data_IF_310617405963
#
_entry.id   IF_310617405963
#
_cell.length_a   1.000
_cell.length_b   1.000
_cell.length_c   1.000
_cell.angle_alpha   90.00
_cell.angle_beta   90.00
_cell.angle_gamma   90.00
#
_symmetry.space_group_name_H-M   'P 1'
#
loop_
_entity.id
_entity.type
_entity.pdbx_description
1 polymer ?
#
# COMPACT_ATOMS: atom_id res chain seq x y z
N UNK A 1 7.93 6.45 -7.42
CA UNK A 1 8.34 7.01 -6.24
C UNK A 1 7.55 8.30 -6.29
N UNK A 2 6.94 8.41 -4.93
CA UNK A 2 6.02 9.93 -4.78
C UNK A 2 5.01 8.99 -3.02
N UNK A 3 4.08 10.04 -2.87
CA UNK A 3 2.80 9.56 -1.96
C UNK A 3 2.08 9.15 -2.86
N UNK A 4 1.25 8.60 -2.72
CA UNK A 4 -0.37 7.93 -2.85
C UNK A 4 -1.06 7.68 -1.76
N UNK A 5 -1.87 8.52 -1.75
CA UNK A 5 -3.23 8.61 -1.09
C UNK A 5 -4.49 7.90 -1.72
N UNK A 6 -5.07 6.56 -0.48
CA UNK A 6 -6.38 6.25 -0.97
C UNK A 6 -6.90 6.82 -1.42
N UNK A 7 -7.91 7.43 -2.62
CA UNK A 7 -9.06 7.77 -2.63
C UNK A 7 -10.26 6.97 -2.23
N UNK A 8 -10.12 5.38 -2.32
CA UNK A 8 -11.17 4.67 -2.23
C UNK A 8 -10.61 2.90 -2.35
N UNK A 9 -11.60 2.25 -1.09
CA UNK A 9 -11.40 1.26 -1.31
C UNK A 9 -12.40 0.36 -2.04
N UNK A 10 -12.14 -0.39 -3.54
CA UNK A 10 -12.70 -1.16 -4.39
C UNK A 10 -13.80 -1.84 -3.87
N UNK A 11 -13.16 -3.04 -3.20
CA UNK A 11 -13.81 -4.24 -2.76
C UNK A 11 -14.67 -4.48 -0.91
N UNK A 12 -14.99 -5.03 -0.83
CA UNK A 12 -15.62 -5.40 0.44
C UNK A 12 -14.88 -6.29 1.08
N UNK A 13 -14.20 -5.59 2.49
CA UNK A 13 -13.20 -6.21 2.87
C UNK A 13 -13.64 -7.02 4.38
N UNK A 14 -14.91 -7.24 4.30
CA UNK A 14 -16.22 -7.92 6.09
C UNK A 14 -15.81 -6.90 7.00
N UNK A 15 -14.50 -5.80 7.31
CA UNK A 15 -14.15 -5.31 8.43
C UNK A 15 -14.15 -3.83 8.43
N UNK A 16 -14.96 -3.33 8.84
CA UNK A 16 -15.41 -1.49 8.65
C UNK A 16 -14.04 -0.80 9.26
N UNK A 17 -13.52 -1.54 10.10
CA UNK A 17 -12.23 -0.87 10.61
C UNK A 17 -10.76 -0.86 10.03
N UNK A 18 -11.02 -1.79 9.33
CA UNK A 18 -10.01 -2.13 8.04
C UNK A 18 -9.87 -1.23 6.72
N UNK A 19 -11.16 -1.04 6.35
CA UNK A 19 -11.44 -0.31 5.40
C UNK A 19 -11.41 1.25 5.97
N UNK A 20 -11.88 1.61 6.73
CA UNK A 20 -11.55 2.83 7.32
C UNK A 20 -10.01 3.42 7.29
N UNK A 21 -9.09 2.56 7.73
CA UNK A 21 -7.52 2.45 7.93
C UNK A 21 -7.00 2.82 6.61
N UNK A 22 -7.82 1.96 5.39
CA UNK A 22 -7.39 1.77 3.91
C UNK A 22 -7.65 3.34 3.50
N UNK A 23 -8.96 3.75 3.70
CA UNK A 23 -9.51 5.17 3.36
C UNK A 23 -8.76 6.24 3.25
N UNK A 24 -8.41 6.16 4.80
CA UNK A 24 -7.38 7.59 5.34
C UNK A 24 -5.92 6.55 5.16
N UNK A 25 -5.68 6.14 4.36
CA UNK A 25 -3.93 5.78 4.37
C UNK A 25 -3.48 6.37 2.84
N UNK A 26 -2.23 6.43 3.35
CA UNK A 26 -1.01 7.11 1.86
C UNK A 26 0.14 6.04 2.23
N UNK A 27 0.31 5.43 1.22
CA UNK A 27 1.32 4.78 0.39
C UNK A 27 2.90 5.58 0.44
N UNK A 28 3.91 5.39 0.79
CA UNK A 28 4.92 6.45 0.13
C UNK A 28 6.17 5.51 -0.12
N UNK A 29 6.87 6.06 -1.17
CA UNK A 29 7.79 5.22 -1.59
C UNK A 29 8.97 6.50 -2.20
N UNK A 30 10.01 6.35 -1.16
CA UNK A 30 11.09 7.58 -1.40
C UNK A 30 11.95 6.80 -2.54
N UNK A 31 13.07 7.59 -2.61
CA UNK A 31 14.56 7.63 -4.18
C UNK A 31 15.56 6.32 -3.55
N UNK A 32 15.38 6.45 -1.61
CA UNK A 32 16.38 5.24 -1.10
C UNK A 32 15.85 4.10 -0.51
N UNK A 33 14.80 3.86 -1.65
CA UNK A 33 13.61 2.35 -1.62
C UNK A 33 12.89 2.23 -0.26
N UNK A 34 13.24 3.42 0.83
CA UNK A 34 11.98 3.31 1.95
C UNK A 34 10.55 3.07 1.47
N UNK A 35 10.08 2.63 2.23
CA UNK A 35 8.34 2.16 2.20
C UNK A 35 8.14 2.77 3.42
N UNK A 36 7.12 3.48 3.52
CA UNK A 36 6.21 3.43 4.40
C UNK A 36 4.58 3.71 4.49
N UNK A 37 3.47 2.96 5.17
CA UNK A 37 2.27 2.91 5.41
C UNK A 37 1.95 3.78 6.43
N UNK A 38 0.89 5.04 6.17
CA UNK A 38 0.31 5.90 7.57
C UNK A 38 -1.15 5.88 7.02
N UNK A 39 -2.00 5.80 7.68
CA UNK A 39 -3.19 6.25 8.20
C UNK A 39 -3.47 7.44 9.17
N UNK A 40 -4.78 8.48 8.87
CA UNK A 40 -4.82 9.21 9.92
C UNK A 40 -5.67 8.27 11.24
N UNK A 41 -6.46 7.58 10.44
CA UNK A 41 -7.00 6.19 11.61
C UNK A 41 -6.25 5.59 12.14
N UNK A 42 -6.36 5.34 14.03
CA UNK A 42 -5.21 4.86 14.74
C UNK A 42 -6.17 3.42 15.36
N UNK A 43 -7.06 2.89 14.55
CA UNK A 43 -7.60 1.53 14.77
C UNK A 43 -6.34 0.42 15.11
N UNK A 44 -6.94 -0.18 15.86
CA UNK A 44 -5.57 -1.38 16.54
C UNK A 44 -5.43 -2.24 15.23
N UNK A 45 -6.09 -2.66 14.46
CA UNK A 45 -6.33 -3.60 13.02
C UNK A 45 -5.32 -3.02 11.96
N UNK A 46 -5.65 -1.99 11.84
CA UNK A 46 -4.92 -0.99 10.86
C UNK A 46 -3.67 -0.67 11.59
N UNK A 47 -3.30 -1.01 12.64
CA UNK A 47 -2.01 0.33 13.41
C UNK A 47 -0.75 -1.32 13.49
N UNK A 48 -1.53 -2.79 13.32
CA UNK A 48 -0.89 -3.80 13.07
C UNK A 48 -0.44 -4.00 12.17
N UNK A 49 -0.95 -3.91 10.52
CA UNK A 49 -0.25 -3.18 9.24
C UNK A 49 0.73 -2.17 9.47
N UNK A 50 0.13 -0.88 9.72
CA UNK A 50 1.53 -0.06 9.58
C UNK A 50 2.96 -0.99 10.42
N UNK A 51 3.11 -1.34 11.19
CA UNK A 51 3.88 -1.89 11.87
C UNK A 51 4.52 -2.99 11.37
N UNK A 52 3.74 -4.18 11.15
CA UNK A 52 4.05 -4.92 9.81
C UNK A 52 4.79 -4.42 8.71
N UNK A 53 4.73 -3.10 8.52
CA UNK A 53 5.46 -2.26 7.16
C UNK A 53 6.59 -1.78 7.66
N UNK A 54 6.79 -1.61 8.99
CA UNK A 54 7.73 -0.70 9.61
C UNK A 54 9.19 -0.97 9.32
N UNK A 55 10.14 0.28 8.56
CA UNK A 55 11.33 0.15 8.40
C UNK A 55 11.22 -0.93 6.72
N UNK A 56 10.04 -1.34 6.44
CA UNK A 56 10.16 -1.41 4.83
C UNK A 56 10.90 -0.68 3.87
N UNK A 57 11.12 -1.63 2.88
CA UNK A 57 11.92 -1.16 1.56
C UNK A 57 11.02 -1.62 0.64
N UNK A 58 10.69 -1.37 -0.77
CA UNK A 58 10.84 -1.40 -1.56
C UNK A 58 11.49 -1.95 -2.55
N UNK A 59 10.90 -3.14 -3.53
CA UNK A 59 11.75 -2.94 -4.81
C UNK A 59 10.59 -3.38 -6.49
N UNK A 60 11.00 -3.32 -7.45
CA UNK A 60 10.04 -3.70 -8.82
C UNK A 60 10.87 -5.28 -8.89
N UNK A 61 10.01 -6.48 -8.89
CA UNK A 61 9.47 -7.35 -9.31
C UNK A 61 9.13 -7.30 -11.19
N UNK A 62 10.13 -7.24 -11.69
CA UNK A 62 9.56 -6.77 -13.16
C UNK A 62 8.85 -8.10 -14.33
N UNK A 63 9.43 -9.76 -13.21
CA UNK A 63 8.71 -11.02 -13.54
C UNK A 63 7.02 -10.90 -13.57
N UNK A 64 6.77 -10.42 -12.65
CA UNK A 64 5.74 -10.34 -12.33
C UNK A 64 4.91 -9.09 -12.27
N UNK A 65 5.47 -8.04 -12.81
CA UNK A 65 4.84 -7.23 -12.53
C UNK A 65 4.14 -6.41 -11.76
N UNK A 66 4.98 -6.49 -10.71
CA UNK A 66 4.30 -5.95 -9.11
C UNK A 66 5.71 -5.07 -8.13
N UNK A 67 4.89 -4.63 -7.10
CA UNK A 67 6.17 -3.91 -6.38
C UNK A 67 5.91 -4.83 -5.29
N UNK A 68 7.15 -5.48 -4.62
CA UNK A 68 7.53 -5.79 -3.79
C UNK A 68 7.84 -5.14 -2.20
N UNK A 69 7.42 -5.22 -1.12
CA UNK A 69 7.23 -4.71 0.40
C UNK A 69 7.66 -5.69 1.38
N UNK A 70 9.15 -5.08 2.05
CA UNK A 70 9.86 -5.76 2.58
C UNK A 70 10.73 -5.52 3.07
N UNK A 71 11.89 -6.21 3.78
CA UNK A 71 13.40 -6.37 3.86
C UNK A 71 14.19 -7.40 3.42
N UNK A 72 15.48 -7.69 3.59
CA UNK A 72 16.48 -8.40 3.28
C UNK A 72 16.13 -10.05 4.03
N UNK A 73 15.78 -9.94 5.11
CA UNK A 73 15.06 -11.12 6.09
C UNK A 73 14.38 -11.68 5.77
N UNK A 74 12.65 -11.01 5.24
CA UNK A 74 11.60 -11.37 4.82
C UNK A 74 11.71 -11.81 3.38
N UNK A 75 13.11 -11.77 2.24
CA UNK A 75 13.16 -11.69 1.04
C UNK A 75 11.94 -10.83 0.50
N UNK A 76 11.77 -9.54 1.31
CA UNK A 76 10.67 -8.57 0.35
C UNK A 76 9.20 -9.40 0.65
N UNK A 77 8.60 -9.62 1.20
CA UNK A 77 7.56 -11.08 1.41
C UNK A 77 6.41 -10.36 2.35
N UNK A 78 6.68 -9.08 3.05
CA UNK A 78 5.47 -8.49 3.57
C UNK A 78 3.85 -7.79 2.74
N UNK A 79 4.09 -7.25 1.72
CA UNK A 79 2.96 -7.20 1.05
C UNK A 79 3.79 -6.80 -0.35
N UNK A 80 3.05 -7.13 -1.62
CA UNK A 80 3.04 -6.97 -2.84
C UNK A 80 1.67 -5.96 -3.65
N UNK A 81 2.08 -5.29 -4.16
CA UNK A 81 1.40 -3.89 -4.99
C UNK A 81 1.25 -4.42 -6.51
N UNK A 82 0.74 -4.75 -6.94
CA UNK A 82 0.07 -5.14 -8.16
C UNK A 82 -0.43 -3.63 -9.25
N UNK A 83 0.01 -2.90 -10.20
CA UNK A 83 0.05 -1.73 -10.24
C UNK A 83 -1.40 -1.60 -11.49
N UNK A 84 -2.52 -1.14 -12.05
CA UNK A 84 -3.30 -1.27 -12.89
C UNK A 84 -3.35 0.18 -13.13
N UNK A 85 -3.71 1.01 -14.30
CA UNK A 85 -3.91 1.90 -14.98
C UNK A 85 -5.30 2.10 -15.92
N UNK A 86 -6.35 2.62 -15.58
CA UNK A 86 -7.63 2.00 -16.29
C UNK A 86 -8.42 3.44 -16.25
N UNK A 87 -8.88 3.79 -17.11
CA UNK A 87 -9.78 4.98 -17.40
C UNK A 87 -9.25 6.75 -16.67
N UNK A 88 -7.91 6.21 -16.72
CA UNK A 88 -6.83 7.50 -16.23
C UNK A 88 -6.83 7.36 -14.32
N UNK A 89 -7.73 6.50 -13.96
CA UNK A 89 -7.33 5.86 -12.80
C UNK A 89 -6.09 5.21 -12.14
N UNK A 90 -5.21 5.03 -10.85
CA UNK A 90 -4.47 4.27 -10.66
C UNK A 90 -4.95 3.37 -9.67
N UNK A 91 -5.12 1.99 -9.68
CA UNK A 91 -5.39 1.13 -8.91
C UNK A 91 -4.42 -0.06 -7.95
N UNK A 92 -3.99 0.23 -6.92
CA UNK A 92 -3.27 -1.04 -6.42
C UNK A 92 -4.36 -2.01 -5.68
N UNK A 93 -3.48 -3.40 -6.38
CA UNK A 93 -4.10 -4.38 -5.66
C UNK A 93 -3.12 -5.39 -4.44
N UNK A 94 -3.41 -5.20 -3.81
CA UNK A 94 -2.93 -5.78 -2.39
C UNK A 94 -3.39 -7.15 -2.74
N UNK A 95 -1.90 -7.89 -3.67
CA UNK A 95 -2.50 -9.59 -3.89
C UNK A 95 -2.73 -10.36 -3.00
N UNK A 96 -1.99 -10.55 -1.21
CA UNK A 96 -1.95 -11.43 -0.87
C UNK A 96 -3.64 -11.39 -0.04
N UNK A 97 -3.91 -10.11 0.08
CA UNK A 97 -5.19 -9.66 0.79
C UNK A 97 -6.25 -9.31 -0.03
N UNK A 98 -5.95 -9.37 -1.02
CA UNK A 98 -7.34 -9.25 -2.24
C UNK A 98 -7.98 -7.96 -2.45
N UNK A 99 -7.13 -7.27 -1.47
CA UNK A 99 -7.44 -5.33 -1.49
C UNK A 99 -7.09 -4.53 -2.68
N UNK A 100 -8.77 -4.18 -3.25
CA UNK A 100 -8.46 -3.25 -4.70
C UNK A 100 -8.22 -1.34 -4.06
N UNK A 101 -7.34 -1.05 -4.22
CA UNK A 101 -7.34 0.48 -3.66
C UNK A 101 -7.38 1.54 -4.73
N UNK A 102 -8.48 2.21 -5.14
CA UNK A 102 -8.25 3.82 -5.65
C UNK A 102 -6.98 4.18 -5.41
N UNK A 103 -6.21 4.99 -5.79
CA UNK A 103 -4.97 6.26 -5.48
C UNK A 103 -4.80 7.11 -6.28
N UNK A 104 -4.27 8.10 -5.73
CA UNK A 104 -3.95 9.46 -6.17
C UNK A 104 -2.52 9.56 -5.92
N UNK A 105 -1.56 10.01 -6.79
CA UNK A 105 -0.28 10.78 -6.22
C UNK A 105 -0.98 12.03 -5.87
N UNK A 106 -0.17 12.41 -4.81
CA UNK A 106 -0.49 12.95 -3.97
C UNK A 106 1.58 14.40 -4.37
N UNK A 107 1.40 15.25 -4.29
CA UNK A 107 2.69 15.96 -4.06
C UNK A 107 3.44 16.10 -2.96
N UNK A 108 4.27 15.73 -2.49
CA UNK A 108 4.53 16.48 -1.18
C UNK A 108 4.89 18.22 -1.11
N UNK A 109 3.72 18.44 0.01
CA UNK A 109 3.78 19.42 0.63
C UNK A 109 5.31 19.65 1.70
#
# INVERSE_FOLDING_TARGET
MGNWKVVKVLNELGNKDLTKGFNSSIFKFDKNFNFALKSSDKNPLFSQIESMTKNSKWKIDPQKNRVKIGNKNDNYTTMFIEVERKNEKTIFHLTESNINLEVEKIEKN
#
